data_IF_510996498643
#
_entry.id   IF_510996498643
#
_cell.length_a   1.000
_cell.length_b   1.000
_cell.length_c   1.000
_cell.angle_alpha   90.00
_cell.angle_beta   90.00
_cell.angle_gamma   90.00
#
_symmetry.space_group_name_H-M   'P 1'
#
loop_
_entity.id
_entity.type
_entity.pdbx_description
1 polymer ?
#
# COMPACT_ATOMS: atom_id res chain seq x y z
N UNK A 1 -18.88 -2.36 -8.98
CA UNK A 1 -17.61 -2.68 -9.77
C UNK A 1 -16.30 -2.98 -8.94
N UNK A 2 -15.60 -3.75 -9.23
CA UNK A 2 -14.13 -3.96 -8.49
C UNK A 2 -12.99 -3.07 -8.96
N UNK A 3 -12.46 -2.37 -8.02
CA UNK A 3 -11.33 -1.75 -8.45
C UNK A 3 -10.24 -2.74 -9.12
N UNK A 4 -9.55 -2.06 -10.10
CA UNK A 4 -8.52 -2.92 -10.88
C UNK A 4 -7.62 -3.29 -9.99
N UNK A 5 -7.06 -4.04 -9.60
CA UNK A 5 -5.97 -4.28 -9.36
C UNK A 5 -5.31 -4.96 -10.83
N UNK A 6 -4.45 -3.89 -10.52
CA UNK A 6 -3.28 -3.82 -12.45
C UNK A 6 -1.66 -4.92 -11.44
N UNK A 7 -1.72 -5.90 -12.03
CA UNK A 7 -0.62 -7.22 -12.06
C UNK A 7 -0.57 -7.05 -13.66
N UNK A 8 1.05 -6.84 -14.16
CA UNK A 8 1.45 -7.44 -15.04
C UNK A 8 1.26 -9.13 -15.41
N UNK A 9 0.80 -9.25 -16.44
CA UNK A 9 0.69 -10.43 -16.34
C UNK A 9 1.77 -11.41 -16.77
N UNK A 10 3.47 -10.72 -17.16
CA UNK A 10 4.04 -11.17 -16.87
C UNK A 10 4.81 -11.42 -15.26
N UNK A 11 4.18 -10.82 -14.76
CA UNK A 11 4.82 -11.34 -12.87
C UNK A 11 3.23 -11.99 -12.77
N UNK A 12 2.19 -12.17 -12.87
CA UNK A 12 1.12 -13.41 -13.01
C UNK A 12 1.77 -14.33 -12.33
N UNK A 13 2.42 -15.05 -13.48
CA UNK A 13 3.01 -16.59 -13.64
C UNK A 13 3.81 -16.94 -12.34
N UNK A 14 4.79 -15.80 -12.08
CA UNK A 14 5.94 -15.82 -11.38
C UNK A 14 5.70 -16.06 -9.68
N UNK A 15 4.68 -15.01 -9.36
CA UNK A 15 3.99 -14.43 -8.02
C UNK A 15 4.18 -15.88 -6.98
N UNK A 16 3.68 -17.41 -7.31
CA UNK A 16 3.70 -18.36 -6.57
C UNK A 16 5.42 -18.46 -5.82
N UNK A 17 6.36 -18.05 -6.93
CA UNK A 17 7.86 -18.51 -6.67
C UNK A 17 8.63 -17.70 -6.05
N UNK A 18 7.75 -16.47 -5.94
CA UNK A 18 8.37 -15.01 -5.27
C UNK A 18 8.43 -15.08 -3.52
N UNK A 19 9.28 -15.36 -3.07
CA UNK A 19 9.35 -15.46 -1.49
C UNK A 19 9.96 -14.36 -1.17
N UNK A 20 9.38 -14.22 0.01
CA UNK A 20 9.78 -12.55 0.96
C UNK A 20 10.22 -12.74 2.12
N UNK A 21 11.95 -12.12 1.50
CA UNK A 21 12.62 -11.98 2.62
C UNK A 21 12.33 -10.97 3.67
N UNK A 22 11.92 -9.77 2.91
CA UNK A 22 11.76 -8.66 4.20
C UNK A 22 10.40 -8.10 3.54
N UNK A 23 9.67 -7.15 4.67
CA UNK A 23 8.66 -6.06 4.21
C UNK A 23 9.30 -4.65 4.93
N UNK A 24 8.98 -3.95 3.63
CA UNK A 24 9.71 -2.26 3.87
C UNK A 24 8.34 -1.65 3.27
N UNK A 25 7.98 -0.89 4.43
CA UNK A 25 7.04 0.20 4.61
C UNK A 25 7.92 1.77 4.36
N UNK A 26 7.70 2.34 3.07
CA UNK A 26 8.44 3.31 2.24
C UNK A 26 7.50 4.41 1.89
N UNK A 27 8.26 6.01 2.54
CA UNK A 27 7.79 7.33 2.31
C UNK A 27 8.44 7.64 1.11
N UNK A 28 8.10 8.07 -0.14
CA UNK A 28 9.34 8.90 -1.09
C UNK A 28 8.95 10.29 -0.54
N UNK A 29 9.88 10.66 -1.44
CA UNK A 29 10.16 12.16 -1.18
C UNK A 29 8.57 12.80 -1.88
N UNK A 30 9.09 14.35 -1.22
CA UNK A 30 7.75 14.46 -1.13
C UNK A 30 7.45 15.28 -3.05
N UNK A 31 6.15 15.41 -3.95
CA UNK A 31 5.88 16.07 -4.73
C UNK A 31 4.81 16.88 -4.59
N UNK A 32 4.32 17.46 -5.06
CA UNK A 32 3.45 18.95 -5.26
C UNK A 32 1.99 17.90 -5.82
N UNK A 33 1.13 17.78 -5.78
CA UNK A 33 -0.43 17.57 -5.81
C UNK A 33 -0.49 17.34 -7.07
N UNK A 34 -0.49 18.33 -7.87
CA UNK A 34 -0.64 18.85 -8.96
C UNK A 34 0.43 20.03 -9.39
N UNK A 35 0.33 20.37 -10.76
CA UNK A 35 1.74 21.30 -11.48
C UNK A 35 1.22 22.47 -10.50
N UNK A 36 1.49 23.80 -10.18
CA UNK A 36 2.15 24.42 -9.71
C UNK A 36 1.21 24.44 -8.10
N UNK A 37 1.11 23.46 -7.41
CA UNK A 37 0.61 23.30 -6.29
C UNK A 37 2.22 23.36 -5.30
N UNK A 38 1.47 24.48 -4.07
CA UNK A 38 2.11 24.93 -2.65
C UNK A 38 2.42 23.70 -1.82
N UNK A 39 1.26 22.33 -2.04
CA UNK A 39 1.23 21.93 -1.28
C UNK A 39 1.82 20.39 -2.12
N UNK A 40 3.01 20.34 -0.83
CA UNK A 40 4.02 18.64 -1.34
C UNK A 40 3.17 17.76 -0.41
N UNK A 41 2.85 16.31 -0.95
CA UNK A 41 2.98 15.13 -0.15
C UNK A 41 4.12 13.97 -0.70
N UNK A 42 3.97 13.03 0.29
CA UNK A 42 4.74 12.11 0.36
C UNK A 42 3.71 10.58 -0.07
N UNK A 43 4.22 9.92 -0.94
CA UNK A 43 3.49 9.08 -1.30
C UNK A 43 4.47 7.78 -0.86
N UNK A 44 3.25 7.29 -0.49
CA UNK A 44 4.02 5.44 0.55
C UNK A 44 3.34 4.59 -0.25
N UNK A 45 4.47 3.58 -0.17
CA UNK A 45 3.95 2.08 -1.10
C UNK A 45 4.69 1.06 0.15
N UNK A 46 4.42 -0.06 -0.02
CA UNK A 46 4.52 -1.63 0.57
C UNK A 46 5.64 -2.16 -0.70
N UNK A 47 7.13 -2.39 -0.02
CA UNK A 47 7.84 -3.23 -0.73
C UNK A 47 8.35 -4.74 -0.18
N UNK A 48 7.99 -5.13 -0.70
CA UNK A 48 8.21 -7.22 -0.77
C UNK A 48 9.76 -7.26 -1.51
N UNK A 49 10.55 -7.41 -0.71
CA UNK A 49 12.53 -7.44 -0.77
C UNK A 49 11.66 -9.18 -1.03
N UNK A 50 12.49 -10.31 -2.64
CA UNK A 50 12.28 -11.32 -2.15
C UNK A 50 13.60 -11.91 -2.27
N UNK A 51 13.57 -13.46 -1.77
CA UNK A 51 15.01 -14.31 -1.96
C UNK A 51 15.60 -14.25 -2.82
N UNK A 52 15.22 -14.28 -4.17
CA UNK A 52 15.56 -14.14 -5.43
C UNK A 52 16.75 -12.90 -5.74
N UNK A 53 16.37 -12.01 -5.26
CA UNK A 53 17.05 -11.23 -5.24
C UNK A 53 16.12 -9.65 -6.29
N UNK A 54 16.10 -8.25 -5.70
CA UNK A 54 14.89 -7.09 -5.92
C UNK A 54 14.03 -7.24 -4.84
N UNK A 55 12.72 -6.40 -5.49
CA UNK A 55 11.59 -6.43 -5.12
C UNK A 55 10.46 -6.14 -5.64
N UNK A 56 8.90 -6.19 -4.69
CA UNK A 56 7.48 -6.42 -5.44
C UNK A 56 7.14 -5.13 -5.03
N UNK A 57 6.76 -4.10 -5.86
CA UNK A 57 5.95 -3.23 -5.33
C UNK A 57 4.87 -2.90 -5.02
N UNK A 58 3.80 -2.98 -3.71
CA UNK A 58 2.53 -2.94 -4.29
C UNK A 58 2.26 -0.76 -3.85
N UNK A 59 1.64 -0.39 -4.69
CA UNK A 59 1.62 0.80 -4.90
C UNK A 59 -0.33 1.30 -5.15
N UNK A 60 -0.54 2.02 -3.74
CA UNK A 60 -1.95 2.34 -4.06
C UNK A 60 -2.11 3.75 -4.60
N UNK A 61 -2.76 3.54 -6.63
CA UNK A 61 -2.44 4.74 -7.37
C UNK A 61 -3.85 5.06 -7.39
N UNK A 62 -4.17 6.55 -7.25
CA UNK A 62 -5.81 7.43 -7.44
C UNK A 62 -5.82 7.43 -9.15
N UNK A 63 -6.92 7.11 -9.22
CA UNK A 63 -7.82 6.50 -10.62
C UNK A 63 -7.94 7.76 -11.64
N UNK A 64 -7.39 9.13 -11.09
CA UNK A 64 -7.51 10.46 -11.71
C UNK A 64 -8.51 11.51 -11.30
N UNK A 65 -9.41 10.70 -10.62
CA UNK A 65 -10.75 11.97 -10.08
C UNK A 65 -10.57 11.86 -8.46
N UNK A 66 -10.43 12.84 -7.98
CA UNK A 66 -10.51 13.64 -6.37
C UNK A 66 -12.24 12.90 -6.04
N UNK A 67 -12.03 12.16 -5.01
CA UNK A 67 -12.75 11.36 -4.11
C UNK A 67 -13.01 10.18 -4.98
N UNK A 68 -12.43 9.47 -5.90
CA UNK A 68 -12.50 8.27 -7.19
C UNK A 68 -11.62 7.28 -6.20
N UNK A 69 -11.76 5.95 -7.08
CA UNK A 69 -11.34 4.69 -6.46
C UNK A 69 -9.77 4.77 -6.81
N UNK A 70 -9.29 4.17 -6.09
CA UNK A 70 -7.74 4.02 -6.39
C UNK A 70 -7.86 2.28 -6.70
N UNK A 71 -6.53 2.37 -7.37
CA UNK A 71 -5.88 0.91 -8.09
C UNK A 71 -4.56 0.55 -7.22
N UNK A 72 -4.56 -1.23 -7.04
CA UNK A 72 -3.31 -1.72 -6.47
C UNK A 72 -2.67 -1.83 -7.83
N UNK A 73 -1.64 -1.01 -8.15
CA UNK A 73 -0.55 -1.50 -9.16
C UNK A 73 0.49 -2.51 -8.35
N UNK A 74 0.86 -3.44 -8.84
CA UNK A 74 1.85 -4.10 -8.57
C UNK A 74 2.96 -4.30 -9.56
N UNK A 75 4.17 -4.19 -9.26
CA UNK A 75 5.26 -3.49 -9.69
C UNK A 75 6.17 -4.54 -9.51
N UNK A 76 7.49 -5.50 -10.36
CA UNK A 76 8.47 -5.54 -10.25
C UNK A 76 9.91 -4.23 -10.65
N UNK A 77 10.85 -4.30 -9.36
CA UNK A 77 11.87 -3.64 -9.71
C UNK A 77 12.92 -4.40 -9.14
N UNK A 78 14.47 -4.06 -10.18
CA UNK A 78 15.36 -4.67 -9.67
C UNK A 78 15.89 -3.87 -8.44
N UNK A 79 15.61 -3.08 -8.19
CA UNK A 79 16.02 -2.42 -7.34
C UNK A 79 15.45 -1.75 -6.26
N UNK A 80 15.26 -0.85 -4.93
CA UNK A 80 14.55 0.05 -4.56
C UNK A 80 14.57 0.94 -4.91
N UNK A 81 14.03 2.28 -5.24
CA UNK A 81 13.75 3.40 -6.20
C UNK A 81 14.96 4.33 -5.04
N UNK A 82 15.18 5.18 -5.31
CA UNK A 82 15.84 6.12 -4.91
C UNK A 82 15.95 7.44 -4.11
N UNK A 83 14.76 7.54 -4.44
CA UNK A 83 13.42 8.82 -3.88
C UNK A 83 13.52 8.24 -2.63
N UNK A 84 13.64 6.88 -2.17
CA UNK A 84 12.88 6.51 -0.86
C UNK A 84 13.83 7.27 0.30
N UNK A 85 12.90 8.23 0.76
CA UNK A 85 13.53 8.71 2.45
C UNK A 85 13.26 8.45 3.64
N UNK A 86 12.34 7.78 3.64
CA UNK A 86 11.46 6.96 5.29
C UNK A 86 11.63 5.37 5.14
N UNK A 87 11.76 5.01 5.70
CA UNK A 87 11.74 3.37 5.57
C UNK A 87 11.31 2.77 7.10
N UNK A 88 10.52 2.15 7.30
CA UNK A 88 9.53 0.99 8.14
C UNK A 88 10.18 -0.31 7.84
N UNK A 89 11.25 -1.33 8.26
CA UNK A 89 11.20 -2.85 8.08
C UNK A 89 11.01 -3.60 8.99
N UNK A 90 10.31 -4.85 8.72
CA UNK A 90 9.69 -5.65 8.92
C UNK A 90 10.75 -7.30 8.51
N UNK A 91 10.61 -8.35 9.51
CA UNK A 91 10.61 -9.72 9.16
C UNK A 91 9.70 -10.26 8.67
N UNK A 92 9.80 -10.91 7.95
CA UNK A 92 8.78 -12.19 7.35
C UNK A 92 9.00 -13.32 8.18
N UNK A 93 7.80 -14.55 8.06
CA UNK A 93 8.05 -15.72 8.13
C UNK A 93 8.62 -16.06 7.12
N UNK A 94 9.02 -17.79 7.02
CA UNK A 94 9.62 -18.45 6.44
C UNK A 94 8.56 -19.07 5.40
N UNK A 95 8.75 -19.17 4.09
CA UNK A 95 7.85 -19.23 2.88
C UNK A 95 6.34 -18.63 2.73
N UNK A 96 6.59 -17.53 3.36
CA UNK A 96 5.72 -15.83 2.79
C UNK A 96 5.86 -15.77 1.33
N UNK A 97 4.70 -16.02 0.50
CA UNK A 97 5.10 -15.24 -0.95
C UNK A 97 4.41 -14.45 -1.18
N UNK A 98 4.59 -13.70 -2.15
CA UNK A 98 4.10 -12.49 -2.54
C UNK A 98 2.78 -12.50 -3.31
N UNK A 99 2.42 -14.02 -4.13
CA UNK A 99 0.79 -14.03 -4.56
C UNK A 99 0.35 -14.35 -2.94
N UNK A 100 0.42 -14.84 -2.08
CA UNK A 100 -0.13 -14.85 -0.56
C UNK A 100 -0.35 -13.62 -0.17
N UNK A 101 0.62 -12.85 -0.25
CA UNK A 101 0.29 -11.22 0.48
C UNK A 101 -0.80 -10.33 -0.59
N UNK A 102 -0.94 -10.73 -2.23
CA UNK A 102 -1.84 -9.96 -2.90
C UNK A 102 -2.99 -10.55 -2.79
N UNK A 103 -3.48 -12.09 -2.41
CA UNK A 103 -4.58 -12.53 -2.26
C UNK A 103 -5.51 -12.41 -0.92
N UNK A 104 -4.54 -12.02 0.32
CA UNK A 104 -5.07 -11.50 1.13
C UNK A 104 -5.37 -10.27 0.93
N UNK A 105 -4.96 -9.09 0.35
CA UNK A 105 -5.45 -8.18 0.12
C UNK A 105 -6.60 -7.45 -0.82
N UNK A 106 -6.57 -9.02 -1.53
CA UNK A 106 -7.93 -9.07 -2.51
C UNK A 106 -8.62 -9.97 -1.50
N UNK A 107 -8.88 -10.66 -0.90
CA UNK A 107 -9.92 -11.14 0.44
C UNK A 107 -10.16 -10.33 0.92
N UNK A 108 -9.42 -9.76 1.96
CA UNK A 108 -9.99 -8.48 2.61
C UNK A 108 -10.16 -7.33 2.08
N UNK A 109 -10.58 -7.62 0.54
CA UNK A 109 -11.19 -5.81 -0.19
C UNK A 109 -10.62 -4.70 0.38
N UNK A 110 -9.07 -4.68 0.62
CA UNK A 110 -8.22 -3.89 0.54
C UNK A 110 -7.48 -3.11 -0.45
N UNK A 111 -8.03 -3.91 -1.86
CA UNK A 111 -7.75 -3.67 -2.97
C UNK A 111 -8.78 -2.24 -3.60
N UNK A 112 -9.91 -2.57 -2.50
CA UNK A 112 -11.26 -1.70 -2.92
C UNK A 112 -11.09 -0.28 -1.71
N UNK A 113 -9.62 1.09 -2.58
CA UNK A 113 -9.97 1.91 -1.50
C UNK A 113 -10.41 2.91 -2.61
N UNK A 114 -10.94 4.20 -1.70
CA UNK A 114 -11.08 5.32 -2.19
C UNK A 114 -10.37 6.38 -1.27
N UNK A 115 -9.63 7.17 -2.20
CA UNK A 115 -8.64 8.75 -1.83
C UNK A 115 -10.21 9.67 -1.78
N UNK A 116 -9.93 10.16 -0.72
CA UNK A 116 -10.32 11.32 -0.21
C UNK A 116 -10.10 12.70 -1.09
N UNK A 117 -10.84 13.44 -0.67
CA UNK A 117 -10.31 14.80 -1.67
C UNK A 117 -8.98 15.55 -1.81
N UNK A 118 -8.41 15.20 -0.50
CA UNK A 118 -6.80 15.46 -0.22
C UNK A 118 -5.58 14.89 -0.82
N UNK A 119 -5.88 13.72 -1.68
CA UNK A 119 -5.35 12.76 -1.92
C UNK A 119 -3.97 12.35 -1.02
N UNK A 120 -4.37 12.23 0.30
CA UNK A 120 -2.85 12.26 1.49
C UNK A 120 -3.26 10.55 1.82
N UNK A 121 -3.85 9.92 1.38
CA UNK A 121 -4.76 8.74 2.17
C UNK A 121 -3.97 7.17 1.70
N UNK A 122 -2.81 7.49 0.96
CA UNK A 122 -1.75 6.37 0.68
C UNK A 122 -0.94 6.21 1.97
N UNK A 123 -0.40 6.71 2.52
CA UNK A 123 -0.17 6.28 4.17
C UNK A 123 -1.03 5.71 5.21
N UNK A 124 -2.46 5.93 4.59
CA UNK A 124 -3.23 5.22 6.01
C UNK A 124 -3.29 4.00 5.23
N UNK A 125 -3.49 3.93 3.67
CA UNK A 125 -3.74 2.10 3.25
C UNK A 125 -2.77 1.72 3.74
N UNK A 126 -1.46 1.90 3.66
CA UNK A 126 -0.19 1.15 4.09
C UNK A 126 -0.40 1.13 5.73
N UNK A 127 -0.59 1.94 6.22
CA UNK A 127 -0.94 1.78 7.97
C UNK A 127 -1.74 1.02 8.24
N UNK A 128 -3.42 0.53 7.39
CA UNK A 128 -4.37 -0.50 7.37
C UNK A 128 -3.60 -1.90 6.92
N UNK A 129 -3.05 -1.79 5.66
CA UNK A 129 -2.42 -3.13 5.63
C UNK A 129 -1.29 -3.43 6.05
N UNK A 130 -0.69 -2.58 6.69
CA UNK A 130 0.68 -3.07 7.57
C UNK A 130 0.12 -3.74 8.95
N UNK A 131 -0.59 -2.80 9.74
CA UNK A 131 -0.87 -3.65 10.95
C UNK A 131 -2.28 -4.88 11.01
N UNK A 132 -3.25 -4.62 9.89
CA UNK A 132 -4.03 -6.00 10.11
C UNK A 132 -3.13 -7.07 9.31
N UNK A 133 -2.17 -6.82 8.78
CA UNK A 133 -1.78 -8.21 8.25
C UNK A 133 -0.22 -8.15 8.12
N UNK A 134 0.72 -7.19 8.20
CA UNK A 134 2.24 -7.20 7.97
C UNK A 134 3.08 -7.35 9.38
N UNK A 135 2.07 -7.34 10.67
CA UNK A 135 2.87 -7.62 11.75
C UNK A 135 2.92 -8.54 12.27
N UNK A 136 4.73 -9.19 12.74
CA UNK A 136 4.78 -10.46 13.27
C UNK A 136 3.70 -10.91 14.67
N UNK A 137 3.46 -12.09 15.03
CA UNK A 137 2.91 -12.13 16.00
C UNK A 137 1.09 -11.96 16.24
N UNK A 138 0.21 -11.40 15.06
CA UNK A 138 -0.83 -10.68 15.20
C UNK A 138 -1.52 -12.01 14.82
N UNK A 139 -2.26 -12.56 15.67
CA UNK A 139 -3.09 -14.17 15.34
C UNK A 139 -3.94 -13.17 14.93
N UNK A 140 -4.42 -14.32 13.54
CA UNK A 140 -5.43 -13.95 12.37
C UNK A 140 -6.76 -13.47 12.95
N UNK A 141 -6.99 -12.73 13.81
CA UNK A 141 -8.26 -12.40 14.55
C UNK A 141 -8.77 -11.24 13.33
N UNK A 142 -9.48 -11.30 12.69
CA UNK A 142 -10.37 -10.57 11.59
C UNK A 142 -10.83 -9.80 12.49
N UNK A 143 -10.79 -8.55 12.56
CA UNK A 143 -11.15 -7.40 13.16
C UNK A 143 -12.29 -7.34 12.17
N UNK A 144 -13.50 -6.95 12.73
CA UNK A 144 -14.91 -6.76 12.04
C UNK A 144 -14.29 -5.93 10.99
N UNK A 145 -14.54 -6.46 9.37
CA UNK A 145 -13.95 -5.74 8.60
C UNK A 145 -14.39 -3.97 8.66
N UNK A 146 -13.18 -2.97 9.20
CA UNK A 146 -13.53 -1.60 8.55
C UNK A 146 -13.64 -1.22 7.21
N UNK A 147 -15.59 -1.25 7.66
CA UNK A 147 -16.09 -0.42 6.45
C UNK A 147 -15.61 0.45 5.97
N UNK A 148 -14.56 0.50 5.34
CA UNK A 148 -14.27 2.23 4.73
C UNK A 148 -15.30 2.84 3.58
N UNK A 149 -16.73 2.92 4.45
CA UNK A 149 -17.58 4.03 4.53
C UNK A 149 -16.84 5.41 4.60
N UNK A 150 -15.88 6.09 4.46
CA UNK A 150 -15.97 7.38 4.36
C UNK A 150 -17.58 8.08 3.28
N UNK A 151 -18.67 7.62 4.19
CA UNK A 151 -20.56 8.57 3.48
C UNK A 151 -20.05 9.25 4.86
N UNK A 152 -21.05 10.06 4.77
CA UNK A 152 -21.25 11.10 5.71
C UNK A 152 -20.51 12.26 5.80
N UNK A 153 -20.22 13.59 5.12
CA UNK A 153 -21.23 14.84 5.15
C UNK A 153 -20.24 15.16 6.24
N UNK A 154 -19.18 14.79 7.30
CA UNK A 154 -18.36 15.89 8.59
C UNK A 154 -17.04 14.65 8.51
N UNK A 155 -16.14 15.75 8.81
CA UNK A 155 -14.30 15.00 9.01
C UNK A 155 -14.44 14.55 10.15
N UNK A 156 -14.70 13.27 10.39
CA UNK A 156 -13.74 12.88 11.48
C UNK A 156 -11.97 13.08 11.33
N UNK A 157 -11.93 14.11 11.68
CA UNK A 157 -10.59 14.66 12.01
C UNK A 157 -9.67 13.43 13.27
N UNK A 158 -9.60 12.71 12.63
CA UNK A 158 -8.15 11.97 13.50
C UNK A 158 -7.04 12.98 13.55
N UNK A 159 -6.83 13.56 14.00
CA UNK A 159 -5.28 14.03 14.11
C UNK A 159 -4.18 13.56 13.77
N UNK A 160 -3.77 13.66 12.36
CA UNK A 160 -3.19 13.14 11.83
C UNK A 160 -1.33 14.03 12.33
N UNK A 161 -1.59 15.29 12.94
CA UNK A 161 -0.54 15.92 13.28
C UNK A 161 0.36 15.39 13.85
N UNK A 162 0.79 13.87 14.33
CA UNK A 162 1.35 13.53 15.41
C UNK A 162 2.28 12.43 14.21
N UNK A 163 1.86 12.44 12.87
CA UNK A 163 2.81 11.56 11.84
C UNK A 163 3.21 12.16 11.20
N UNK A 164 3.59 13.72 10.99
CA UNK A 164 4.00 15.01 9.98
C UNK A 164 5.28 15.33 10.70
N UNK A 165 5.81 13.89 11.58
CA UNK A 165 7.23 14.62 12.00
C UNK A 165 8.05 13.35 11.29
#
# INVERSE_FOLDING_TARGET
MSNPCYIPPSLYTTLDNLNISRITVAGHEEFPVAPESDINVNHWAIYLEVTEGGHVCLDMIPTSSTGGLANLAVSRLPTRPSNVVKTVEFPTDIGLSVKRVIERIEGERYHIYRYGNEMLECRYWVYVVWINYLRPGGSLVPRPSVILYHDHGQPAAHDYRSLRR
#
